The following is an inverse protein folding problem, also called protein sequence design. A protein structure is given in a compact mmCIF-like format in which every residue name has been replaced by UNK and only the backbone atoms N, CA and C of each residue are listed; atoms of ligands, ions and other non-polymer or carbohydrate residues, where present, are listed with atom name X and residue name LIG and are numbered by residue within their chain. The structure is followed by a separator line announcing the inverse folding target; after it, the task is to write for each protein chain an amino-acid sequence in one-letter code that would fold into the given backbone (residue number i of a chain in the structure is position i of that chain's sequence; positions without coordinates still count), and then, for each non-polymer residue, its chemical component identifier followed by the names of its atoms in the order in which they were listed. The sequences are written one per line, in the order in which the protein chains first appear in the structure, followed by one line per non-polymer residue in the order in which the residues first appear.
data_IF_206392170840
#
_entry.id   IF_206392170840
#
_cell.length_a   1.000
_cell.length_b   1.000
_cell.length_c   1.000
_cell.angle_alpha   90.00
_cell.angle_beta   90.00
_cell.angle_gamma   90.00
#
_symmetry.space_group_name_H-M   'P 1'
#
loop_
_entity.id
_entity.type
_entity.pdbx_description
1 polymer ?
#
# COMPACT_ATOMS: atom_id res chain seq x y z
N UNK A 1 -26.44 29.02 -11.19
CA UNK A 1 -27.35 27.80 -10.44
C UNK A 1 -27.39 26.67 -11.49
N UNK A 2 -27.26 27.45 -12.65
CA UNK A 2 -27.52 26.15 -13.95
C UNK A 2 -26.19 25.70 -14.34
N UNK A 3 -25.18 26.07 -14.47
CA UNK A 3 -23.87 25.84 -14.62
C UNK A 3 -23.67 24.42 -13.98
N UNK A 4 -23.58 24.44 -12.52
CA UNK A 4 -23.39 24.09 -11.59
C UNK A 4 -24.38 21.97 -11.70
N UNK A 5 -25.51 22.52 -12.36
CA UNK A 5 -26.34 21.47 -12.72
C UNK A 5 -25.59 20.22 -14.10
N UNK A 6 -24.94 21.31 -14.94
CA UNK A 6 -24.40 20.76 -15.70
C UNK A 6 -23.23 19.66 -16.11
N UNK A 7 -22.18 20.20 -14.84
CA UNK A 7 -20.98 19.59 -14.58
C UNK A 7 -21.24 17.97 -13.76
N UNK A 8 -22.33 18.80 -12.88
CA UNK A 8 -23.06 17.16 -12.17
C UNK A 8 -23.59 16.25 -12.83
N UNK A 9 -23.85 16.57 -14.01
CA UNK A 9 -24.32 16.00 -15.13
C UNK A 9 -23.32 15.02 -15.94
N UNK A 10 -22.36 15.90 -16.31
CA UNK A 10 -21.70 15.38 -17.08
C UNK A 10 -20.55 14.23 -16.13
N UNK A 11 -20.47 14.38 -14.74
CA UNK A 11 -19.91 13.62 -13.62
C UNK A 11 -20.94 12.51 -14.30
N UNK A 12 -21.74 12.71 -13.70
CA UNK A 12 -23.28 11.66 -13.93
C UNK A 12 -22.77 10.40 -14.92
N UNK A 13 -22.81 10.85 -16.21
CA UNK A 13 -22.72 10.57 -17.68
C UNK A 13 -21.33 9.72 -17.46
N UNK A 14 -20.22 10.42 -17.47
CA UNK A 14 -18.97 9.80 -16.89
C UNK A 14 -18.89 8.72 -16.09
N UNK A 15 -19.62 8.75 -14.82
CA UNK A 15 -20.13 7.48 -14.04
C UNK A 15 -20.67 6.40 -14.31
N UNK A 16 -21.91 6.97 -15.41
CA UNK A 16 -22.64 5.76 -16.28
C UNK A 16 -22.33 5.07 -17.23
N UNK A 17 -21.31 5.27 -17.95
CA UNK A 17 -20.45 4.83 -18.97
C UNK A 17 -19.32 4.16 -18.53
N UNK A 18 -19.11 4.55 -17.50
CA UNK A 18 -17.59 3.38 -16.95
C UNK A 18 -18.23 2.09 -15.89
N UNK A 19 -19.43 2.20 -15.83
CA UNK A 19 -20.14 1.36 -14.82
C UNK A 19 -20.44 -0.37 -16.24
N UNK A 20 -20.24 0.33 -17.46
CA UNK A 20 -20.39 -0.83 -18.21
C UNK A 20 -19.15 -2.35 -19.09
N UNK A 21 -17.91 -1.73 -18.56
CA UNK A 21 -16.99 -2.30 -19.10
C UNK A 21 -16.23 -2.44 -17.65
N UNK A 22 -16.53 -3.07 -16.44
CA UNK A 22 -16.00 -4.41 -15.83
C UNK A 22 -14.97 -5.60 -16.15
N UNK A 23 -14.52 -5.71 -17.62
CA UNK A 23 -13.83 -6.42 -17.35
C UNK A 23 -12.47 -6.20 -16.30
N UNK A 24 -11.96 -7.80 -16.09
CA UNK A 24 -10.61 -7.92 -14.93
C UNK A 24 -9.71 -7.14 -15.42
N UNK A 25 -9.60 -6.46 -16.32
CA UNK A 25 -8.59 -5.85 -17.44
C UNK A 25 -8.25 -4.45 -17.17
N UNK A 26 -10.20 -3.91 -17.39
CA UNK A 26 -10.27 -2.23 -16.79
C UNK A 26 -9.98 -2.11 -15.18
N UNK A 27 -10.52 -3.01 -14.48
CA UNK A 27 -10.46 -3.21 -12.86
C UNK A 27 -8.69 -3.01 -12.47
N UNK A 28 -7.84 -4.13 -13.43
CA UNK A 28 -6.38 -3.87 -13.18
C UNK A 28 -6.15 -2.69 -13.69
N UNK A 29 -6.65 -2.27 -14.71
CA UNK A 29 -5.95 -0.73 -15.57
C UNK A 29 -6.16 0.15 -14.47
N UNK A 30 -7.56 0.22 -14.00
CA UNK A 30 -7.70 1.47 -12.59
C UNK A 30 -6.48 0.94 -11.59
N UNK A 31 -6.77 -0.03 -11.14
CA UNK A 31 -5.74 -0.23 -10.00
C UNK A 31 -4.28 0.21 -10.36
N UNK A 32 -3.80 -0.05 -11.77
CA UNK A 32 -2.16 0.31 -12.19
C UNK A 32 -2.26 1.81 -12.35
N UNK A 33 -3.42 2.51 -12.65
CA UNK A 33 -3.53 3.89 -12.98
C UNK A 33 -3.36 4.15 -11.67
N UNK A 34 -4.20 3.98 -10.69
CA UNK A 34 -4.30 4.72 -9.31
C UNK A 34 -3.18 4.77 -8.54
N UNK A 35 -2.36 3.33 -8.64
CA UNK A 35 -1.31 3.21 -8.53
C UNK A 35 0.05 3.33 -9.04
N UNK A 36 -0.01 4.53 -10.00
CA UNK A 36 1.37 4.64 -11.04
C UNK A 36 1.68 5.74 -10.47
N UNK A 37 3.19 5.43 -9.75
CA UNK A 37 4.13 6.28 -8.96
C UNK A 37 4.93 7.49 -9.99
N UNK A 38 5.03 6.87 -11.37
CA UNK A 38 5.72 7.68 -12.71
C UNK A 38 5.31 8.95 -13.08
N UNK A 39 6.05 10.07 -13.07
CA UNK A 39 5.75 10.92 -13.86
C UNK A 39 5.55 11.47 -14.36
N UNK A 40 4.77 12.11 -15.51
CA UNK A 40 4.07 12.13 -16.78
C UNK A 40 5.53 12.34 -17.56
N UNK A 41 4.96 12.57 -19.00
CA UNK A 41 6.29 11.62 -19.93
C UNK A 41 6.87 13.02 -20.26
N UNK A 42 5.97 14.65 -19.93
CA UNK A 42 6.53 15.46 -19.84
C UNK A 42 7.26 15.67 -18.82
N UNK A 43 7.28 15.66 -17.78
CA UNK A 43 8.31 16.22 -16.46
C UNK A 43 9.22 15.10 -16.95
N UNK A 44 9.37 13.94 -17.50
CA UNK A 44 10.24 13.00 -17.55
C UNK A 44 11.55 13.95 -18.38
N UNK A 45 11.03 14.59 -19.50
CA UNK A 45 11.52 14.86 -20.09
C UNK A 45 12.68 16.20 -19.95
N UNK A 46 11.92 16.89 -19.29
CA UNK A 46 12.35 18.13 -18.56
C UNK A 46 13.46 17.88 -17.11
N UNK A 47 13.38 16.85 -16.71
CA UNK A 47 14.57 16.31 -15.52
C UNK A 47 15.81 15.90 -15.97
N UNK A 48 16.97 16.47 -14.92
CA UNK A 48 18.00 16.25 -15.51
C UNK A 48 18.86 14.39 -15.36
N UNK A 49 19.57 14.04 -15.89
CA UNK A 49 19.77 12.50 -15.56
C UNK A 49 19.93 12.44 -13.80
N UNK A 50 20.67 13.13 -13.50
CA UNK A 50 20.29 12.85 -12.16
C UNK A 50 19.31 12.75 -10.95
N UNK A 51 18.22 14.18 -11.56
CA UNK A 51 16.94 13.59 -11.14
C UNK A 51 16.61 12.12 -11.51
N UNK A 52 16.36 11.83 -13.32
CA UNK A 52 16.13 10.67 -13.15
C UNK A 52 16.57 9.36 -12.76
N UNK A 53 17.53 9.46 -12.17
CA UNK A 53 18.71 8.07 -11.58
C UNK A 53 17.63 8.23 -9.77
N UNK A 54 17.65 9.59 -9.37
CA UNK A 54 16.99 9.57 -7.76
C UNK A 54 15.37 9.02 -8.06
N UNK A 55 14.84 9.47 -9.06
CA UNK A 55 13.31 9.19 -9.16
C UNK A 55 13.22 7.35 -9.49
N UNK A 56 13.81 7.56 -9.78
CA UNK A 56 13.78 5.40 -10.48
C UNK A 56 14.21 5.00 -8.84
N UNK A 57 15.07 5.23 -8.20
CA UNK A 57 15.75 4.83 -6.86
C UNK A 57 13.91 5.25 -6.01
N UNK A 58 13.84 6.33 -5.85
CA UNK A 58 12.40 6.33 -5.22
C UNK A 58 11.32 5.61 -5.61
N UNK A 59 10.93 5.84 -6.93
CA UNK A 59 9.99 4.49 -7.24
C UNK A 59 9.29 3.57 -6.81
N UNK A 60 10.60 2.46 -6.45
CA UNK A 60 10.33 1.09 -5.71
C UNK A 60 9.51 1.49 -4.17
N UNK A 61 9.73 2.15 -3.24
CA UNK A 61 9.61 2.47 -1.92
C UNK A 61 8.32 3.25 -2.09
N UNK A 62 8.26 4.63 -3.35
CA UNK A 62 7.07 5.09 -3.24
C UNK A 62 6.10 3.81 -3.77
N UNK A 63 6.09 3.25 -4.89
CA UNK A 63 5.44 2.22 -4.71
C UNK A 63 4.84 1.05 -4.13
N UNK A 64 5.41 0.65 -3.33
CA UNK A 64 5.18 -0.07 -2.23
C UNK A 64 4.47 0.61 -1.06
N UNK A 65 4.88 1.99 -0.88
CA UNK A 65 3.93 2.89 -0.26
C UNK A 65 2.43 2.94 -0.24
N UNK A 66 2.28 3.44 -1.46
CA UNK A 66 1.23 3.75 -2.01
C UNK A 66 0.19 2.19 -2.46
N UNK A 67 1.15 1.35 -2.10
CA UNK A 67 0.48 -0.09 -2.22
C UNK A 67 -0.04 -0.47 -0.75
N UNK A 68 0.81 -0.52 0.10
CA UNK A 68 0.79 -0.69 1.42
C UNK A 68 0.20 0.43 2.32
N UNK A 69 -0.36 1.61 2.08
CA UNK A 69 -0.83 2.83 3.24
C UNK A 69 -1.64 3.04 2.44
N UNK A 70 -2.91 2.79 2.56
CA UNK A 70 -4.35 3.40 1.97
C UNK A 70 -4.55 4.82 2.68
N UNK A 71 -4.60 5.36 1.49
CA UNK A 71 -4.89 6.85 1.51
C UNK A 71 -6.63 7.50 1.31
N UNK A 72 -6.59 8.00 1.87
CA UNK A 72 -8.05 8.89 1.74
C UNK A 72 -8.53 9.20 0.49
N UNK A 73 -7.17 10.04 0.08
CA UNK A 73 -7.72 11.09 -1.19
C UNK A 73 -7.63 9.85 -2.69
N UNK A 74 -7.55 8.79 -2.73
CA UNK A 74 -7.65 8.12 -3.92
C UNK A 74 -9.28 7.55 -3.96
N UNK A 75 -9.45 7.81 -5.77
CA UNK A 75 -11.27 7.89 -6.26
C UNK A 75 -11.30 6.09 -5.54
N UNK A 76 -12.19 6.31 -4.78
CA UNK A 76 -13.03 4.73 -4.27
C UNK A 76 -12.70 3.89 -5.33
N UNK A 77 -12.25 2.72 -5.21
CA UNK A 77 -12.42 1.55 -5.98
C UNK A 77 -12.28 0.30 -4.74
N UNK A 78 -13.12 -0.22 -5.07
CA UNK A 78 -13.62 -1.64 -4.57
C UNK A 78 -12.34 -2.85 -4.23
N UNK A 79 -11.91 -2.59 -5.39
CA UNK A 79 -10.41 -3.99 -5.74
C UNK A 79 -9.30 -3.41 -4.66
N UNK A 80 -8.65 -1.47 -4.78
CA UNK A 80 -8.18 -1.16 -3.85
C UNK A 80 -8.14 -1.51 -2.69
N UNK A 81 -9.59 -1.18 -2.05
CA UNK A 81 -9.75 -1.41 -0.62
C UNK A 81 -9.58 -3.07 -0.17
N UNK A 82 -9.84 -3.69 -1.54
CA UNK A 82 -9.55 -5.17 -0.83
C UNK A 82 -8.21 -5.76 -1.01
N UNK A 83 -7.39 -5.19 -1.61
CA UNK A 83 -6.00 -6.16 -2.22
C UNK A 83 -5.63 -4.92 -0.79
N UNK A 84 -5.64 -3.56 -0.31
CA UNK A 84 -5.11 -3.40 0.89
C UNK A 84 -5.98 -3.84 2.16
N UNK A 85 -6.86 -4.39 2.11
CA UNK A 85 -6.97 -5.07 3.18
C UNK A 85 -6.60 -6.36 3.53
N UNK A 86 -6.23 -7.32 1.89
CA UNK A 86 -5.19 -8.42 2.22
C UNK A 86 -4.25 -8.45 2.39
N UNK A 87 -3.48 -6.95 2.05
CA UNK A 87 -1.98 -6.47 2.43
C UNK A 87 -1.61 -6.12 3.28
N UNK A 88 -2.12 -5.31 4.11
CA UNK A 88 -2.33 -4.83 5.36
C UNK A 88 -1.57 -5.68 6.27
N UNK A 89 -2.58 -6.41 7.14
CA UNK A 89 -2.41 -7.71 7.94
C UNK A 89 -1.32 -8.29 8.21
N UNK A 90 -0.64 -8.65 6.35
CA UNK A 90 0.07 -10.09 6.15
C UNK A 90 1.57 -8.67 6.48
N UNK A 91 1.57 -7.84 5.44
CA UNK A 91 2.99 -7.15 5.42
C UNK A 91 3.02 -6.19 6.82
N UNK A 92 2.38 -5.90 8.01
CA UNK A 92 2.24 -5.45 9.34
C UNK A 92 3.44 -6.66 9.41
N UNK A 93 3.09 -7.84 9.55
CA UNK A 93 3.54 -9.03 10.22
C UNK A 93 4.84 -8.76 10.12
N UNK A 94 5.01 -8.71 8.84
CA UNK A 94 6.60 -8.84 7.90
C UNK A 94 7.05 -7.43 8.39
N UNK A 95 6.70 -6.28 8.77
CA UNK A 95 7.64 -5.40 9.25
C UNK A 95 8.15 -5.55 10.83
N UNK A 96 7.18 -6.00 11.73
CA UNK A 96 7.22 -6.42 12.99
C UNK A 96 7.75 -7.35 13.10
N UNK A 97 8.97 -7.96 11.77
CA UNK A 97 9.84 -9.09 12.17
C UNK A 97 9.16 -10.52 12.48
N UNK A 98 8.07 -10.61 12.90
CA UNK A 98 7.74 -11.92 14.03
C UNK A 98 7.19 -12.65 12.59
N UNK A 99 7.26 -12.84 11.17
CA UNK A 99 6.70 -13.68 10.23
C UNK A 99 7.18 -15.41 10.40
N UNK A 100 8.16 -15.43 11.05
CA UNK A 100 9.49 -16.91 11.35
C UNK A 100 8.75 -17.42 12.60
N UNK A 101 8.64 -16.95 13.94
CA UNK A 101 7.81 -17.26 15.58
C UNK A 101 6.83 -18.04 14.95
N UNK A 102 7.01 -19.45 15.50
CA UNK A 102 6.23 -20.50 15.82
C UNK A 102 5.68 -20.17 17.49
N UNK A 103 4.25 -19.93 17.35
CA UNK A 103 3.89 -19.52 18.72
C UNK A 103 3.57 -20.60 19.63
N UNK A 104 3.37 -22.36 18.96
CA UNK A 104 3.38 -23.16 19.41
C UNK A 104 4.30 -24.50 18.81
N UNK A 105 4.61 -25.23 19.70
CA UNK A 105 5.29 -26.58 19.38
C UNK A 105 4.75 -27.12 18.16
N UNK A 106 4.96 -27.13 17.21
CA UNK A 106 4.72 -28.06 15.68
C UNK A 106 3.61 -27.31 15.09
N UNK A 107 3.66 -25.58 15.47
CA UNK A 107 2.55 -24.65 14.88
C UNK A 107 3.50 -24.47 13.70
N UNK A 108 2.89 -24.08 12.23
CA UNK A 108 3.31 -23.29 11.72
C UNK A 108 3.67 -21.76 11.69
N UNK A 109 4.26 -21.26 10.69
CA UNK A 109 4.82 -19.98 11.67
C UNK A 109 3.50 -19.24 11.78
N UNK A 110 3.74 -17.65 12.40
CA UNK A 110 2.84 -17.09 12.29
C UNK A 110 2.44 -16.34 11.01
N UNK A 111 3.02 -16.22 10.16
CA UNK A 111 2.38 -16.09 8.44
C UNK A 111 1.53 -16.41 7.86
N UNK A 112 0.98 -17.59 8.42
CA UNK A 112 -0.11 -18.59 8.01
C UNK A 112 -1.01 -18.03 8.88
N UNK A 113 -0.70 -17.64 10.14
CA UNK A 113 -2.14 -17.12 10.83
C UNK A 113 -2.85 -15.70 10.20
N UNK A 114 -1.89 -14.91 10.05
CA UNK A 114 -1.69 -13.71 9.66
C UNK A 114 -2.47 -13.94 7.48
N UNK A 115 -2.17 -14.79 7.28
CA UNK A 115 -2.90 -14.71 5.84
C UNK A 115 -3.98 -15.89 6.05
N UNK A 116 -4.27 -16.45 6.72
CA UNK A 116 -6.11 -16.58 7.39
C UNK A 116 -6.71 -15.52 7.74
N UNK A 117 -6.60 -14.65 8.94
CA UNK A 117 -6.21 -13.43 9.22
C UNK A 117 -7.09 -12.46 8.40
N UNK A 118 -6.04 -12.16 7.58
CA UNK A 118 -6.34 -11.37 6.14
C UNK A 118 -7.24 -11.74 5.24
N UNK A 119 -7.41 -13.12 4.72
CA UNK A 119 -8.31 -13.79 4.29
C UNK A 119 -10.01 -13.60 4.77
N UNK A 120 -9.51 -13.81 5.56
CA UNK A 120 -11.30 -13.46 6.92
C UNK A 120 -11.35 -12.21 6.97
N UNK A 121 -10.92 -11.19 7.13
CA UNK A 121 -11.18 -9.66 6.38
C UNK A 121 -11.54 -9.05 5.25
N UNK A 122 -10.38 -9.87 4.58
CA UNK A 122 -11.18 -9.68 2.81
C UNK A 122 -12.71 -10.00 2.99
N UNK A 123 -12.71 -11.22 3.46
CA UNK A 123 -13.97 -11.36 3.12
C UNK A 123 -15.10 -10.85 3.33
N UNK A 124 -15.08 -10.64 4.72
CA UNK A 124 -16.41 -9.86 5.87
C UNK A 124 -16.09 -8.34 4.69
N UNK A 125 -14.99 -7.77 4.46
CA UNK A 125 -14.92 -6.72 3.64
C UNK A 125 -15.63 -7.16 2.57
N UNK A 126 -15.63 -7.87 1.33
CA UNK A 126 -16.01 -8.36 0.12
C UNK A 126 -17.81 -8.51 0.65
N UNK A 127 -18.26 -8.94 1.79
CA UNK A 127 -19.90 -8.91 2.22
C UNK A 127 -20.18 -7.71 2.79
N UNK A 128 -19.59 -7.12 3.47
CA UNK A 128 -20.25 -5.93 4.04
C UNK A 128 -20.22 -4.51 2.62
N UNK A 129 -19.65 -4.80 1.76
CA UNK A 129 -19.51 -3.56 0.81
C UNK A 129 -20.04 -3.58 -0.80
N UNK A 130 -21.21 -3.58 -0.45
CA UNK A 130 -22.04 -3.04 -2.01
C UNK A 130 -21.19 -2.00 -3.07
N UNK A 131 -21.50 -2.65 -3.81
CA UNK A 131 -20.82 -2.34 -5.32
C UNK A 131 -20.88 -0.65 -5.93
N UNK A 132 -22.41 -0.63 -5.15
CA UNK A 132 -23.07 1.33 -5.67
C UNK A 132 -22.70 2.40 -4.55
N UNK A 133 -22.14 2.15 -3.26
CA UNK A 133 -22.41 2.80 -2.07
C UNK A 133 -20.54 3.31 -1.58
N UNK A 134 -19.81 4.36 -1.51
CA UNK A 134 -18.77 4.49 -0.98
C UNK A 134 -19.37 4.36 1.01
N UNK A 135 -18.84 3.44 1.85
CA UNK A 135 -19.46 3.10 2.86
C UNK A 135 -18.78 4.25 4.18
N UNK A 136 -19.71 4.52 4.33
CA UNK A 136 -19.37 5.95 4.96
C UNK A 136 -18.11 5.92 6.36
N UNK A 137 -18.43 4.59 6.76
CA UNK A 137 -16.95 3.92 7.76
C UNK A 137 -15.80 3.62 7.26
N UNK A 138 -15.77 3.35 5.77
CA UNK A 138 -14.73 3.06 5.23
C UNK A 138 -13.13 4.37 5.27
N UNK A 139 -13.60 5.62 5.08
CA UNK A 139 -12.63 6.26 4.95
C UNK A 139 -12.07 6.58 6.72
N UNK A 140 -12.62 6.70 7.67
CA UNK A 140 -12.06 6.55 8.77
C UNK A 140 -11.11 5.13 8.81
N UNK A 141 -11.56 3.77 8.62
CA UNK A 141 -11.07 2.89 9.18
C UNK A 141 -9.70 3.04 8.22
N UNK A 142 -9.47 3.19 6.67
CA UNK A 142 -8.54 3.61 6.30
C UNK A 142 -7.56 4.32 6.81
N UNK A 143 -8.48 5.36 7.32
CA UNK A 143 -6.80 6.62 8.08
C UNK A 143 -6.28 5.82 9.25
N UNK A 144 -6.80 5.18 9.81
CA UNK A 144 -6.37 4.14 11.07
C UNK A 144 -5.24 3.38 10.64
N UNK A 145 -5.81 2.66 9.76
CA UNK A 145 -4.83 1.56 9.17
C UNK A 145 -3.90 2.08 8.47
N UNK A 146 -3.93 3.60 7.67
CA UNK A 146 -2.83 3.96 7.21
C UNK A 146 -1.76 4.65 7.97
N UNK A 147 -2.47 5.23 8.87
CA UNK A 147 -1.43 5.66 10.24
C UNK A 147 -1.00 4.53 11.16
N UNK A 148 -1.63 3.39 11.20
CA UNK A 148 -0.62 2.11 12.02
C UNK A 148 0.40 1.05 10.84
N UNK A 149 -0.10 1.33 9.33
CA UNK A 149 1.19 0.85 8.39
C UNK A 149 2.19 1.72 8.63
N UNK A 150 1.91 3.54 8.52
CA UNK A 150 3.03 4.56 8.86
C UNK A 150 4.17 3.91 9.84
N UNK A 151 3.36 3.27 11.02
CA UNK A 151 4.43 3.65 12.32
C UNK A 151 5.34 2.02 11.93
N UNK A 152 4.04 0.51 11.58
CA UNK A 152 4.81 -0.14 10.83
C UNK A 152 6.42 -0.10 10.32
N UNK A 153 5.98 0.77 9.17
CA UNK A 153 7.21 1.21 8.31
C UNK A 153 8.60 1.41 8.84
N UNK A 154 8.23 2.87 10.07
CA UNK A 154 9.33 3.73 10.33
C UNK A 154 9.87 2.64 11.82
N UNK A 155 9.06 1.58 12.12
CA UNK A 155 9.69 0.70 12.86
C UNK A 155 11.02 -0.80 11.98
N UNK A 156 10.35 -0.87 11.14
CA UNK A 156 10.59 -1.76 9.89
C UNK A 156 11.82 -0.93 9.29
N UNK A 157 11.97 0.29 9.17
CA UNK A 157 13.36 1.01 8.78
C UNK A 157 14.25 1.01 9.93
N UNK A 158 13.48 1.73 11.05
CA UNK A 158 14.78 1.62 12.40
C UNK A 158 15.36 0.48 12.86
N UNK A 159 14.71 -0.76 12.71
CA UNK A 159 15.11 -2.07 12.66
C UNK A 159 16.53 -2.22 12.32
N UNK A 160 16.08 -2.19 10.69
CA UNK A 160 17.10 -2.57 9.72
C UNK A 160 18.17 -1.17 9.95
N UNK A 161 18.08 -0.40 10.23
CA UNK A 161 19.21 0.71 10.38
C UNK A 161 19.80 0.15 12.07
N UNK A 162 18.92 0.02 12.82
CA UNK A 162 20.15 -0.45 13.93
C UNK A 162 21.09 -1.57 13.75
N UNK A 163 20.14 -2.63 13.00
CA UNK A 163 21.30 -3.77 12.73
C UNK A 163 22.35 -3.54 11.90
N UNK A 164 22.67 -2.48 10.64
CA UNK A 164 23.50 -2.06 10.39
C UNK A 164 24.66 -1.41 11.20
N UNK A 165 23.94 -0.77 12.27
CA UNK A 165 25.08 0.19 12.92
C UNK A 165 25.58 -0.65 14.02
N UNK A 166 24.62 -1.84 14.29
CA UNK A 166 25.46 -2.65 15.26
C UNK A 166 26.70 -3.27 14.85
N UNK A 167 26.34 -4.00 13.50
CA UNK A 167 27.55 -4.53 12.49
C UNK A 167 28.53 -3.75 12.18
N UNK A 168 28.36 -2.75 11.43
CA UNK A 168 29.61 -1.70 11.45
C UNK A 168 30.46 -1.27 12.97
N UNK A 169 29.29 -1.60 14.34
CA UNK A 169 30.31 -1.23 15.62
C UNK A 169 31.11 -2.92 15.92
N UNK A 170 30.57 -3.88 15.38
CA UNK A 170 31.52 -5.16 15.87
C UNK A 170 32.80 -5.30 14.71
N UNK A 171 32.65 -4.80 13.62
CA UNK A 171 33.79 -4.84 12.40
C UNK A 171 34.53 -4.16 12.93
N UNK A 172 34.67 -2.63 13.15
CA UNK A 172 35.25 -1.60 13.99
C UNK A 172 35.99 -1.96 15.17
N UNK A 173 35.37 -2.84 15.93
CA UNK A 173 36.26 -3.27 17.12
C UNK A 173 36.99 -4.34 16.64
N UNK A 174 36.58 -5.65 15.89
CA UNK A 174 37.54 -6.40 15.58
C UNK A 174 39.17 -5.85 14.77
N UNK A 175 38.41 -4.60 13.85
CA UNK A 175 39.75 -3.95 13.43
C UNK A 175 41.07 -3.05 14.55
N UNK A 176 40.18 -2.99 15.78
CA UNK A 176 41.54 -2.52 16.71
C UNK A 176 42.16 -3.82 17.96
N UNK A 177 41.35 -4.61 17.89
CA UNK A 177 41.81 -6.22 18.78
C UNK A 177 42.97 -6.37 17.40
N UNK A 178 42.83 -6.45 15.95
CA UNK A 178 43.85 -7.30 15.45
C UNK A 178 45.04 -6.37 14.80
N UNK A 179 45.12 -5.15 15.42
CA UNK A 179 46.57 -4.35 15.51
C UNK A 179 47.19 -4.17 16.43
#
# INVERSE_FOLDING_TARGET
HILHAHDVLKSRENTVVNVNKWTLRGVLGDLFAQLKPWPEKEEWQEMNVFQKSIVSVNLIPTFLFKLTIPHNEQPWSKPIALLQCFTCPVFLLFCIQMITISPFPSSPGLWLYALALSAIMSIVVWILTKLDGEPRFYKPLTSYAGFLMSIAWIYLISSEVVNVVTMLGVVSRISHEVF
#
